data_IF_282012786857
#
_entry.id   IF_282012786857
#
_cell.length_a   1.000
_cell.length_b   1.000
_cell.length_c   1.000
_cell.angle_alpha   90.00
_cell.angle_beta   90.00
_cell.angle_gamma   90.00
#
_symmetry.space_group_name_H-M   'P 1'
#
loop_
_entity.id
_entity.type
_entity.pdbx_description
1 polymer ?
#
# COMPACT_ATOMS: atom_id res chain seq x y z
N UNK A 1 18.85 -33.72 -13.07
CA UNK A 1 19.77 -33.30 -12.01
C UNK A 1 20.77 -34.35 -11.57
N UNK A 2 22.13 -33.65 -11.44
CA UNK A 2 23.61 -34.34 -11.38
C UNK A 2 23.19 -34.36 -9.77
N UNK A 3 24.00 -36.34 -9.98
CA UNK A 3 24.03 -36.95 -8.38
C UNK A 3 25.61 -36.09 -7.83
N UNK A 4 24.78 -36.53 -6.26
CA UNK A 4 25.79 -35.62 -5.27
C UNK A 4 27.45 -36.52 -5.57
N UNK A 5 27.05 -37.73 -5.83
CA UNK A 5 28.35 -38.92 -6.17
C UNK A 5 29.26 -37.70 -7.24
N UNK A 6 28.48 -37.89 -8.42
CA UNK A 6 29.18 -36.92 -9.47
C UNK A 6 29.66 -35.53 -9.33
N UNK A 7 29.66 -34.72 -8.24
CA UNK A 7 30.22 -33.65 -8.01
C UNK A 7 31.22 -33.78 -7.78
N UNK A 8 31.99 -34.86 -7.00
CA UNK A 8 33.04 -34.86 -6.50
C UNK A 8 34.51 -35.18 -7.09
N UNK A 9 33.68 -35.64 -8.56
CA UNK A 9 34.81 -36.04 -9.69
C UNK A 9 34.86 -34.99 -10.68
N UNK A 10 33.80 -33.75 -10.66
CA UNK A 10 33.64 -32.59 -11.80
C UNK A 10 34.88 -31.66 -11.52
N UNK A 11 35.63 -31.38 -12.58
CA UNK A 11 36.71 -30.23 -12.12
C UNK A 11 36.14 -29.25 -12.47
N UNK A 12 34.68 -29.37 -13.91
CA UNK A 12 34.34 -28.03 -14.11
C UNK A 12 33.43 -27.33 -12.85
N UNK A 13 32.68 -27.59 -12.05
CA UNK A 13 32.51 -27.92 -10.92
C UNK A 13 33.15 -27.45 -9.35
N UNK A 14 33.98 -27.86 -9.76
CA UNK A 14 35.15 -27.22 -8.15
C UNK A 14 35.81 -25.81 -8.84
N UNK A 15 36.37 -26.02 -10.00
CA UNK A 15 37.59 -25.50 -10.80
C UNK A 15 36.68 -23.96 -11.98
N UNK A 16 35.47 -24.36 -12.25
CA UNK A 16 34.85 -23.22 -13.33
C UNK A 16 35.17 -24.12 -14.69
N UNK A 17 34.79 -22.98 -15.11
CA UNK A 17 35.02 -23.38 -16.97
C UNK A 17 36.56 -22.51 -17.00
N UNK A 18 37.23 -23.31 -17.96
CA UNK A 18 38.81 -22.87 -17.85
C UNK A 18 38.99 -21.48 -18.49
N UNK A 19 38.06 -20.60 -19.27
CA UNK A 19 37.83 -19.47 -19.55
C UNK A 19 37.77 -18.11 -18.38
N UNK A 20 37.45 -18.69 -17.47
CA UNK A 20 37.23 -18.05 -15.98
C UNK A 20 38.71 -17.40 -15.47
N UNK A 21 39.67 -18.34 -15.70
CA UNK A 21 40.88 -18.03 -15.21
C UNK A 21 41.62 -16.98 -15.65
N UNK A 22 41.62 -16.81 -16.84
CA UNK A 22 42.16 -16.39 -17.87
C UNK A 22 41.97 -14.76 -17.87
N UNK A 23 42.54 -13.06 -17.95
CA UNK A 23 42.60 -12.13 -17.68
C UNK A 23 41.06 -11.66 -19.39
N UNK A 24 40.39 -10.86 -18.98
CA UNK A 24 38.63 -10.52 -19.82
C UNK A 24 39.02 -11.54 -21.48
N UNK A 25 40.02 -10.86 -22.02
CA UNK A 25 40.14 -10.96 -23.34
C UNK A 25 39.81 -12.40 -24.21
N UNK A 26 39.79 -13.92 -23.46
CA UNK A 26 39.18 -14.45 -24.61
C UNK A 26 37.63 -14.82 -23.52
N UNK A 27 37.40 -14.43 -22.74
CA UNK A 27 35.66 -14.58 -22.70
C UNK A 27 34.68 -14.87 -23.82
N UNK A 28 33.93 -16.10 -24.09
CA UNK A 28 33.15 -16.14 -25.13
C UNK A 28 31.88 -15.09 -25.30
N UNK A 29 32.58 -14.41 -26.19
CA UNK A 29 31.42 -13.00 -26.64
C UNK A 29 29.94 -14.07 -27.28
N UNK A 30 28.95 -13.66 -26.68
CA UNK A 30 28.33 -13.70 -27.37
C UNK A 30 27.97 -13.59 -28.68
N UNK A 31 27.65 -14.54 -29.57
CA UNK A 31 26.94 -14.45 -30.57
C UNK A 31 25.72 -14.36 -31.08
N UNK A 32 25.42 -12.86 -30.86
CA UNK A 32 23.76 -12.98 -31.08
C UNK A 32 23.49 -12.98 -32.44
N UNK A 33 23.28 -14.01 -32.79
CA UNK A 33 22.75 -14.27 -33.87
C UNK A 33 21.28 -13.50 -34.46
N UNK A 34 21.38 -12.55 -35.65
CA UNK A 34 20.86 -12.13 -36.59
C UNK A 34 19.71 -12.77 -36.97
N UNK A 35 18.80 -13.59 -36.14
CA UNK A 35 17.55 -13.81 -36.50
C UNK A 35 16.31 -12.84 -37.47
N UNK A 36 16.43 -13.27 -38.64
CA UNK A 36 15.51 -12.29 -39.06
C UNK A 36 14.13 -12.50 -38.41
N UNK A 37 13.34 -11.00 -38.25
CA UNK A 37 12.21 -10.99 -38.74
C UNK A 37 11.00 -11.71 -38.68
N UNK A 38 10.37 -12.63 -37.89
CA UNK A 38 9.09 -12.94 -37.70
C UNK A 38 8.29 -12.30 -36.24
N UNK A 39 7.77 -11.06 -36.47
CA UNK A 39 6.61 -10.27 -36.08
C UNK A 39 6.68 -10.93 -34.25
N UNK A 40 7.23 -10.18 -33.29
CA UNK A 40 6.54 -9.29 -31.47
C UNK A 40 7.11 -8.70 -31.19
N UNK A 41 6.33 -7.79 -32.04
CA UNK A 41 5.83 -6.16 -31.36
C UNK A 41 7.15 -5.76 -30.32
N UNK A 42 8.38 -5.58 -30.64
CA UNK A 42 8.76 -4.49 -29.78
C UNK A 42 8.61 -3.07 -31.03
N UNK A 43 7.94 -2.68 -30.87
CA UNK A 43 7.14 -0.67 -31.54
C UNK A 43 7.00 0.00 -30.71
N UNK A 44 8.70 1.09 -30.50
CA UNK A 44 8.50 2.45 -29.99
C UNK A 44 6.97 2.92 -30.40
N UNK A 45 6.24 3.08 -29.07
CA UNK A 45 5.22 3.99 -28.77
C UNK A 45 5.84 4.91 -27.34
N UNK A 46 6.60 5.96 -28.63
CA UNK A 46 6.34 7.20 -27.36
C UNK A 46 4.70 7.54 -26.82
N UNK A 47 4.11 6.18 -25.09
CA UNK A 47 3.13 6.94 -25.12
C UNK A 47 3.05 8.23 -23.99
N UNK A 48 2.60 8.81 -24.87
CA UNK A 48 2.51 10.48 -24.07
C UNK A 48 2.14 10.41 -22.84
N UNK A 49 2.63 10.57 -22.03
CA UNK A 49 3.12 11.14 -20.69
C UNK A 49 1.65 11.38 -19.92
N UNK A 50 0.66 10.70 -20.07
CA UNK A 50 -0.88 11.22 -19.72
C UNK A 50 -0.75 11.96 -18.40
N UNK A 51 -0.33 13.14 -18.29
CA UNK A 51 -0.36 13.66 -16.89
C UNK A 51 -1.62 13.36 -16.46
N UNK A 52 -1.89 12.39 -15.49
CA UNK A 52 -2.95 11.98 -14.72
C UNK A 52 -3.35 13.11 -13.65
N UNK A 53 -3.83 14.14 -13.90
CA UNK A 53 -4.52 14.84 -12.85
C UNK A 53 -5.41 14.23 -12.05
N UNK A 54 -5.21 14.34 -10.88
CA UNK A 54 -6.01 13.78 -9.64
C UNK A 54 -7.26 13.24 -10.10
N UNK A 55 -7.88 12.12 -10.61
CA UNK A 55 -8.96 11.68 -10.73
C UNK A 55 -8.46 10.63 -11.11
N UNK A 56 -9.06 9.34 -9.93
CA UNK A 56 -9.30 8.16 -10.18
C UNK A 56 -8.72 7.14 -11.16
N UNK A 57 -7.49 6.50 -10.11
CA UNK A 57 -6.68 6.06 -11.56
C UNK A 57 -7.25 4.40 -10.85
N UNK A 58 -8.48 3.96 -11.67
CA UNK A 58 -8.81 2.79 -11.91
C UNK A 58 -7.94 1.33 -12.70
N UNK A 59 -6.79 1.43 -12.37
CA UNK A 59 -6.10 0.31 -12.55
C UNK A 59 -5.04 0.20 -11.77
N UNK A 60 -5.85 -0.88 -10.50
CA UNK A 60 -4.64 -1.40 -9.32
C UNK A 60 -3.34 -1.03 -9.29
N UNK A 61 -2.77 -0.11 -9.47
CA UNK A 61 -1.12 -0.25 -8.99
C UNK A 61 -0.46 -0.85 -8.04
N UNK A 62 -1.75 -1.03 -7.08
CA UNK A 62 -1.48 -2.33 -5.77
C UNK A 62 -2.73 -3.12 -5.73
N UNK A 63 -2.94 -4.32 -5.29
CA UNK A 63 -4.02 -5.07 -5.39
C UNK A 63 -4.22 -5.17 -3.96
N UNK A 64 -4.95 -4.77 -2.91
CA UNK A 64 -5.42 -5.25 -1.38
C UNK A 64 -4.97 -6.38 -1.27
N UNK A 65 -5.39 -7.27 -1.67
CA UNK A 65 -5.81 -8.90 -1.82
C UNK A 65 -4.50 -9.65 -1.46
N UNK A 66 -3.46 -9.11 -2.09
CA UNK A 66 -2.29 -9.80 -2.04
C UNK A 66 -1.56 -9.60 -1.00
N UNK A 67 -1.82 -9.05 0.07
CA UNK A 67 -1.30 -8.43 1.01
C UNK A 67 -2.08 -9.60 2.16
N UNK A 68 -1.13 -9.64 3.27
CA UNK A 68 -1.56 -11.02 4.29
C UNK A 68 -0.53 -9.98 5.70
N UNK A 69 -0.67 -8.73 5.32
CA UNK A 69 0.41 -7.48 6.84
C UNK A 69 0.01 -6.77 6.27
N UNK A 70 -0.63 -5.59 7.68
CA UNK A 70 -0.94 -4.59 6.92
C UNK A 70 -0.05 -3.99 6.82
N UNK A 71 1.48 -3.48 7.71
CA UNK A 71 2.76 -3.10 7.95
C UNK A 71 3.27 -3.50 6.50
N UNK A 72 3.19 -4.35 5.43
CA UNK A 72 3.68 -5.13 4.57
C UNK A 72 3.00 -3.79 3.57
N UNK A 73 1.90 -3.57 3.30
CA UNK A 73 1.35 -3.18 2.50
C UNK A 73 1.58 -1.48 2.55
N UNK A 74 1.90 -0.79 4.04
CA UNK A 74 1.66 0.29 3.62
C UNK A 74 3.08 0.78 4.04
N UNK A 75 4.13 -0.32 4.33
CA UNK A 75 5.38 0.48 3.92
C UNK A 75 5.65 -0.24 2.17
N UNK A 76 5.01 -0.83 1.28
CA UNK A 76 5.02 -0.92 0.11
C UNK A 76 4.25 0.17 -0.60
N UNK A 77 3.08 0.73 -0.38
CA UNK A 77 2.57 1.88 -0.32
C UNK A 77 3.63 2.83 -0.12
N UNK A 78 3.75 3.31 0.53
CA UNK A 78 4.75 4.10 1.20
C UNK A 78 6.00 4.54 0.03
N UNK A 79 6.48 3.52 -0.23
CA UNK A 79 8.20 3.60 -1.02
C UNK A 79 7.16 3.92 -2.43
N UNK A 80 6.27 3.36 -2.55
CA UNK A 80 5.75 3.67 -4.25
C UNK A 80 4.96 4.87 -4.08
N UNK A 81 4.78 5.65 -2.99
CA UNK A 81 4.29 7.25 -3.16
C UNK A 81 5.54 7.96 -3.07
N UNK A 82 6.69 7.49 -2.33
CA UNK A 82 7.61 8.39 -2.67
C UNK A 82 8.35 8.32 -3.86
N UNK A 83 8.07 7.43 -4.33
CA UNK A 83 8.87 7.28 -6.09
C UNK A 83 7.94 7.97 -7.25
N UNK A 84 6.70 7.88 -6.90
CA UNK A 84 5.63 8.53 -7.53
C UNK A 84 6.11 10.18 -7.25
N UNK A 85 6.19 10.40 -5.90
CA UNK A 85 6.84 11.94 -5.48
C UNK A 85 8.08 12.12 -6.42
N UNK A 86 8.92 11.51 -6.21
CA UNK A 86 10.19 11.43 -6.81
C UNK A 86 10.07 12.32 -8.11
N UNK A 87 9.31 11.23 -8.96
CA UNK A 87 9.10 11.69 -10.62
C UNK A 87 8.36 13.09 -10.58
N UNK A 88 7.50 13.26 -9.70
CA UNK A 88 6.97 14.68 -9.77
C UNK A 88 7.38 15.77 -9.57
N UNK A 89 8.30 15.86 -8.38
CA UNK A 89 9.32 16.72 -7.79
C UNK A 89 10.57 16.73 -8.17
N UNK A 90 11.10 15.87 -9.25
CA UNK A 90 12.10 15.85 -9.40
C UNK A 90 13.49 15.91 -8.18
N UNK A 91 12.78 15.22 -6.93
CA UNK A 91 13.42 15.54 -6.15
C UNK A 91 13.86 13.97 -5.09
N UNK A 92 14.91 13.52 -4.80
CA UNK A 92 14.59 12.01 -4.43
C UNK A 92 15.24 12.25 -2.94
N UNK A 93 14.18 11.66 -2.42
CA UNK A 93 14.39 11.91 -0.78
C UNK A 93 15.14 10.17 -0.34
N UNK A 94 16.26 10.29 0.15
CA UNK A 94 17.33 9.32 0.97
C UNK A 94 16.81 9.13 2.15
N UNK A 95 17.01 7.90 2.03
CA UNK A 95 17.03 7.04 4.30
C UNK A 95 15.65 6.18 4.00
N UNK A 96 15.26 5.53 5.37
CA UNK A 96 14.28 4.85 5.87
C UNK A 96 12.99 5.70 5.50
N UNK A 97 11.61 5.19 5.59
CA UNK A 97 10.17 5.55 5.49
C UNK A 97 10.24 6.42 6.73
N UNK A 98 9.84 7.63 6.42
CA UNK A 98 9.12 8.09 7.99
C UNK A 98 7.86 7.71 8.15
N UNK A 99 7.22 8.31 9.45
CA UNK A 99 6.45 8.38 9.94
C UNK A 99 4.95 8.81 8.95
N UNK A 100 5.38 10.27 8.94
CA UNK A 100 4.17 10.55 8.06
C UNK A 100 4.41 10.13 6.35
N UNK A 101 5.34 9.20 5.69
CA UNK A 101 4.69 8.58 4.85
C UNK A 101 3.90 7.50 4.64
N UNK A 102 4.06 6.73 6.00
CA UNK A 102 3.39 5.58 6.66
C UNK A 102 2.21 6.35 6.64
N UNK A 103 1.85 6.94 7.43
CA UNK A 103 0.40 7.88 7.34
C UNK A 103 -0.15 8.38 5.79
N UNK A 104 0.62 8.46 5.22
CA UNK A 104 -0.21 9.16 3.75
C UNK A 104 -0.58 7.84 2.76
N UNK A 105 0.54 6.76 3.40
CA UNK A 105 0.10 5.42 2.59
C UNK A 105 -1.32 4.86 3.14
N UNK A 106 -1.39 4.99 4.46
CA UNK A 106 -2.86 4.51 4.86
C UNK A 106 -4.12 5.21 4.78
N UNK A 107 -3.78 6.67 5.21
CA UNK A 107 -5.06 7.80 4.69
C UNK A 107 -5.00 7.56 2.86
N UNK A 108 -3.79 7.26 2.15
CA UNK A 108 -4.26 6.94 0.50
C UNK A 108 -5.25 5.37 0.35
N UNK A 109 -4.69 4.51 1.19
CA UNK A 109 -5.98 3.30 1.19
C UNK A 109 -7.26 3.38 1.92
N UNK A 110 -7.07 4.24 2.84
CA UNK A 110 -8.81 4.39 3.70
C UNK A 110 -9.31 5.22 2.87
N UNK A 111 -8.88 6.33 1.53
CA UNK A 111 -9.48 6.86 0.39
C UNK A 111 -10.00 6.41 -0.68
N UNK A 112 -9.27 4.73 -0.79
CA UNK A 112 -9.27 4.35 -1.97
C UNK A 112 -10.82 3.35 -1.72
N UNK A 113 -10.44 2.89 -0.27
CA UNK A 113 -11.51 1.77 0.59
C UNK A 113 -12.80 2.64 0.70
N UNK A 114 -12.90 3.46 1.41
CA UNK A 114 -14.19 4.52 0.90
C UNK A 114 -14.51 4.87 0.13
N UNK A 115 -13.90 5.36 -1.43
CA UNK A 115 -14.72 5.96 -2.35
C UNK A 115 -15.32 4.36 -3.18
N UNK A 116 -14.33 3.45 -3.19
CA UNK A 116 -14.98 1.71 -3.58
C UNK A 116 -16.61 1.59 -3.09
N UNK A 117 -16.76 1.79 -2.02
CA UNK A 117 -17.67 1.60 -0.69
C UNK A 117 -18.93 2.44 -0.61
N UNK A 118 -18.63 3.93 -0.82
CA UNK A 118 -19.36 5.13 -0.33
C UNK A 118 -19.21 6.41 -1.67
N UNK A 119 -18.64 6.12 -2.81
CA UNK A 119 -18.46 7.37 -3.65
C UNK A 119 -19.87 8.03 -3.65
N UNK A 120 -20.88 7.60 -3.83
CA UNK A 120 -22.14 8.53 -4.19
C UNK A 120 -22.40 9.13 -2.60
N UNK A 121 -21.94 8.61 -1.49
CA UNK A 121 -22.05 9.48 -0.26
C UNK A 121 -20.92 10.49 -0.41
N UNK A 122 -19.96 10.41 -0.42
CA UNK A 122 -18.66 11.64 -1.28
C UNK A 122 -19.65 12.45 -1.60
N UNK A 123 -19.10 12.14 -3.11
CA UNK A 123 -19.99 13.19 -4.23
C UNK A 123 -21.02 13.85 -3.46
N UNK A 124 -22.09 13.67 -2.81
CA UNK A 124 -22.87 14.06 -2.01
C UNK A 124 -21.71 15.24 -1.18
N UNK A 125 -21.59 14.52 -0.01
CA UNK A 125 -21.55 15.75 0.83
C UNK A 125 -20.23 16.59 0.01
N UNK A 126 -19.39 16.34 -0.84
CA UNK A 126 -18.76 16.99 -1.39
C UNK A 126 -19.07 18.29 -1.81
N UNK A 127 -20.73 18.10 -2.23
CA UNK A 127 -21.40 18.94 -3.13
C UNK A 127 -22.36 19.56 -1.99
N UNK A 128 -22.41 19.78 -0.59
CA UNK A 128 -23.02 19.97 0.40
C UNK A 128 -24.64 19.59 -0.06
N UNK A 129 -24.89 18.37 -0.62
CA UNK A 129 -26.03 18.04 -0.62
C UNK A 129 -26.21 16.76 0.26
N UNK A 130 -27.93 17.07 0.73
CA UNK A 130 -27.81 16.03 1.74
C UNK A 130 -27.84 14.57 1.16
N UNK A 131 -27.31 13.63 2.25
CA UNK A 131 -27.26 12.46 1.70
C UNK A 131 -28.55 11.50 1.69
N UNK A 132 -28.80 10.69 0.47
CA UNK A 132 -30.12 9.89 0.07
C UNK A 132 -30.41 9.03 1.75
N UNK A 133 -31.77 9.34 1.97
CA UNK A 133 -32.59 8.44 2.74
C UNK A 133 -32.33 7.03 3.08
N UNK A 134 -31.78 6.38 2.21
CA UNK A 134 -31.71 4.86 2.33
C UNK A 134 -30.13 4.62 2.45
N UNK A 135 -29.46 5.67 2.77
CA UNK A 135 -27.82 5.29 2.72
C UNK A 135 -27.85 4.85 4.17
N UNK A 136 -27.28 4.02 4.54
CA UNK A 136 -26.89 2.82 5.95
C UNK A 136 -25.55 3.92 6.48
N UNK A 137 -25.06 4.76 6.04
CA UNK A 137 -24.24 6.23 6.35
C UNK A 137 -24.75 7.08 6.96
N UNK A 138 -26.47 7.38 6.76
CA UNK A 138 -27.16 8.71 7.11
C UNK A 138 -27.18 8.83 9.22
N UNK A 139 -27.19 7.47 9.06
CA UNK A 139 -27.79 7.11 11.02
C UNK A 139 -26.28 7.69 11.47
N UNK A 140 -25.25 7.88 11.06
CA UNK A 140 -23.99 8.10 11.87
C UNK A 140 -23.60 9.11 11.38
N UNK A 141 -24.16 10.25 11.01
CA UNK A 141 -24.12 11.84 10.41
C UNK A 141 -22.96 11.68 10.25
N UNK A 142 -22.43 11.24 8.91
CA UNK A 142 -21.45 11.11 8.48
C UNK A 142 -20.98 13.02 7.92
N UNK A 143 -19.44 13.38 8.04
CA UNK A 143 -18.92 14.19 7.13
C UNK A 143 -17.48 13.65 6.88
N UNK A 144 -17.03 14.69 5.82
CA UNK A 144 -15.86 14.83 5.20
C UNK A 144 -14.79 15.72 6.43
N UNK A 145 -13.30 15.32 6.21
CA UNK A 145 -11.94 15.34 7.12
C UNK A 145 -11.49 16.78 6.17
N UNK A 146 -10.46 17.89 6.33
CA UNK A 146 -9.83 18.28 6.19
C UNK A 146 -8.97 17.63 4.93
N UNK A 147 -8.66 16.39 5.24
CA UNK A 147 -8.41 15.29 4.05
C UNK A 147 -9.04 14.61 3.05
N UNK A 148 -10.45 14.89 3.06
CA UNK A 148 -11.11 14.21 2.74
C UNK A 148 -11.60 13.07 2.77
N UNK A 149 -11.43 12.34 4.34
CA UNK A 149 -11.64 11.11 4.90
C UNK A 149 -13.24 11.20 5.27
N UNK A 150 -14.26 10.38 5.15
CA UNK A 150 -15.01 10.31 5.43
C UNK A 150 -15.17 9.79 7.15
N UNK A 151 -15.96 10.39 7.91
CA UNK A 151 -15.91 10.19 9.61
C UNK A 151 -16.81 10.39 9.91
N UNK A 152 -17.51 9.68 11.18
CA UNK A 152 -18.42 9.94 11.74
C UNK A 152 -18.31 11.02 12.70
N UNK A 153 -19.50 11.47 13.02
CA UNK A 153 -19.57 12.30 14.26
C UNK A 153 -20.23 11.96 15.14
N UNK A 154 -20.13 12.23 16.84
CA UNK A 154 -20.83 11.84 17.55
C UNK A 154 -20.61 12.52 18.93
N UNK A 155 -21.39 11.58 20.04
CA UNK A 155 -21.42 12.86 21.42
C UNK A 155 -20.27 12.98 22.13
N UNK A 156 -18.55 12.42 21.49
CA UNK A 156 -17.50 13.01 21.85
C UNK A 156 -16.93 14.44 21.38
N UNK A 157 -17.88 14.83 20.41
CA UNK A 157 -17.97 16.24 19.87
C UNK A 157 -17.26 17.13 20.23
N UNK A 158 -18.12 17.69 21.63
CA UNK A 158 -17.92 18.70 22.60
C UNK A 158 -16.89 18.56 23.44
N UNK A 159 -16.38 16.82 23.60
CA UNK A 159 -14.98 17.27 24.38
C UNK A 159 -13.90 17.87 23.89
N UNK A 160 -13.14 18.74 25.09
CA UNK A 160 -12.36 19.69 24.95
C UNK A 160 -11.16 18.77 25.22
N UNK A 161 -10.83 17.88 26.07
CA UNK A 161 -9.50 16.83 26.23
C UNK A 161 -9.27 15.46 25.05
N UNK A 162 -10.16 15.72 24.51
CA UNK A 162 -10.07 14.65 22.86
C UNK A 162 -8.89 15.43 21.66
N UNK A 163 -8.04 14.67 20.99
CA UNK A 163 -7.68 15.06 19.97
C UNK A 163 -8.81 15.01 18.83
N UNK A 164 -9.17 15.58 17.69
CA UNK A 164 -9.93 15.51 16.36
C UNK A 164 -10.48 14.28 15.98
N UNK A 165 -9.36 13.65 15.79
CA UNK A 165 -8.99 12.05 15.73
C UNK A 165 -9.79 11.28 16.32
N UNK A 166 -9.68 11.81 17.55
CA UNK A 166 -10.84 10.62 18.54
C UNK A 166 -12.26 11.31 18.65
N UNK A 167 -12.55 12.37 18.59
CA UNK A 167 -13.85 12.80 18.59
C UNK A 167 -14.61 12.03 16.94
N UNK A 168 -13.83 12.24 16.31
CA UNK A 168 -14.68 11.69 14.86
C UNK A 168 -14.00 10.49 14.33
N UNK A 169 -14.28 9.16 14.14
CA UNK A 169 -13.82 7.86 13.97
C UNK A 169 -13.76 8.18 12.64
N UNK A 170 -13.19 7.23 11.87
CA UNK A 170 -13.25 6.98 10.36
C UNK A 170 -14.45 5.50 10.56
N UNK A 171 -14.80 5.88 8.86
CA UNK A 171 -15.81 4.80 8.57
C UNK A 171 -14.91 4.01 7.70
N UNK A 172 -14.59 2.62 8.16
CA UNK A 172 -14.07 1.93 6.71
C UNK A 172 -15.61 0.98 6.76
N UNK A 173 -15.76 0.37 5.22
CA UNK A 173 -16.76 -0.80 4.81
C UNK A 173 -16.24 -2.38 5.22
N UNK A 174 -16.59 -3.35 6.39
CA UNK A 174 -16.97 -4.13 6.96
C UNK A 174 -16.24 -5.09 6.49
N UNK A 175 -16.51 -5.25 4.68
CA UNK A 175 -16.21 -6.49 3.70
C UNK A 175 -14.35 -5.96 3.28
N UNK A 176 -13.75 -4.61 3.27
CA UNK A 176 -12.92 -4.09 2.73
C UNK A 176 -11.43 -4.53 3.21
N UNK A 177 -10.69 -5.70 2.55
CA UNK A 177 -8.96 -6.18 2.86
C UNK A 177 -8.49 -5.10 4.17
N UNK A 178 -8.60 -3.88 3.87
CA UNK A 178 -7.88 -2.81 4.77
C UNK A 178 -8.71 -3.11 6.11
N UNK A 179 -9.95 -3.34 6.55
CA UNK A 179 -10.40 -3.71 7.52
C UNK A 179 -10.04 -4.71 8.07
N UNK A 180 -9.98 -5.72 7.26
CA UNK A 180 -9.53 -6.86 8.07
C UNK A 180 -8.36 -6.87 8.62
N UNK A 181 -7.25 -6.07 7.73
CA UNK A 181 -6.26 -6.31 8.01
C UNK A 181 -5.15 -5.49 9.47
N UNK A 182 -6.72 -4.60 9.53
CA UNK A 182 -6.34 -3.90 10.30
C UNK A 182 -7.08 -4.64 12.07
N UNK A 183 -8.40 -4.90 11.94
CA UNK A 183 -8.84 -6.45 13.06
C UNK A 183 -8.08 -7.06 13.31
N UNK A 184 -7.02 -7.75 12.41
CA UNK A 184 -6.30 -8.93 12.18
C UNK A 184 -4.85 -8.35 13.11
N UNK A 185 -4.33 -7.22 12.56
CA UNK A 185 -3.18 -6.59 13.67
C UNK A 185 -3.41 -5.93 14.92
N UNK A 186 -4.99 -5.73 15.50
CA UNK A 186 -5.08 -4.98 16.92
C UNK A 186 -5.51 -6.48 17.28
N UNK A 187 -5.79 -7.93 16.58
CA UNK A 187 -6.17 -8.60 17.18
C UNK A 187 -4.57 -9.83 17.83
N UNK A 188 -4.06 -9.43 16.75
CA UNK A 188 -2.54 -10.29 17.25
C UNK A 188 -1.64 -9.37 18.38
N UNK A 189 -2.40 -7.87 18.35
CA UNK A 189 -1.64 -7.23 19.12
C UNK A 189 -2.23 -7.38 20.53
N UNK A 190 -3.81 -7.53 20.80
CA UNK A 190 -4.00 -8.02 22.35
C UNK A 190 -4.10 -9.56 22.50
N UNK A 191 -3.00 -10.20 22.11
CA UNK A 191 -2.34 -11.70 21.96
C UNK A 191 -3.67 -12.48 22.15
N UNK A 192 -4.51 -12.34 21.36
CA UNK A 192 -5.75 -12.69 21.45
C UNK A 192 -6.64 -13.10 22.19
N UNK A 193 -6.38 -12.39 23.58
CA UNK A 193 -7.31 -11.80 24.85
C UNK A 193 -8.87 -11.69 24.36
N UNK A 194 -9.21 -12.12 23.14
CA UNK A 194 -11.09 -12.09 22.83
C UNK A 194 -11.27 -10.73 22.15
N UNK A 195 -12.65 -10.88 21.65
CA UNK A 195 -13.43 -10.03 20.93
C UNK A 195 -13.52 -8.75 21.61
N UNK A 196 -13.48 -8.86 22.91
CA UNK A 196 -13.88 -7.55 23.46
C UNK A 196 -12.58 -6.69 23.40
N UNK A 197 -11.37 -7.04 23.78
CA UNK A 197 -10.03 -6.43 23.71
C UNK A 197 -9.82 -6.18 22.16
N UNK A 198 -10.16 -6.62 21.60
CA UNK A 198 -9.42 -6.62 19.72
C UNK A 198 -10.64 -4.95 19.73
N UNK A 199 -11.84 -5.07 19.67
CA UNK A 199 -12.67 -4.13 19.65
C UNK A 199 -12.24 -2.84 20.56
N UNK A 200 -11.85 -2.80 21.50
CA UNK A 200 -11.04 -1.61 21.83
C UNK A 200 -10.19 -1.24 21.62
N UNK A 201 -9.23 -2.32 20.98
CA UNK A 201 -8.04 -1.92 20.35
C UNK A 201 -8.41 -1.43 19.04
N UNK A 202 -9.30 -1.11 18.23
CA UNK A 202 -9.20 -1.22 17.00
C UNK A 202 -10.14 0.53 16.99
N UNK A 203 -10.32 0.24 17.96
CA UNK A 203 -11.71 1.78 18.39
C UNK A 203 -10.27 2.65 19.03
N UNK A 204 -9.16 2.49 18.89
CA UNK A 204 -8.06 3.23 19.54
C UNK A 204 -6.85 3.36 18.79
N UNK A 205 -6.77 2.20 17.88
CA UNK A 205 -5.55 2.33 16.59
C UNK A 205 -6.12 2.83 15.49
N UNK A 206 -7.27 2.78 14.64
CA UNK A 206 -7.76 3.84 13.89
C UNK A 206 -7.77 5.31 14.10
N UNK A 207 -7.24 5.62 15.71
CA UNK A 207 -6.58 6.60 16.22
C UNK A 207 -5.21 6.77 16.59
N UNK A 208 -4.06 6.27 15.78
CA UNK A 208 -3.02 6.39 15.97
C UNK A 208 -1.99 6.70 15.42
N UNK A 209 -1.74 7.39 14.63
CA UNK A 209 0.23 7.80 14.09
C UNK A 209 1.28 7.30 14.67
N UNK A 210 1.56 5.91 14.21
CA UNK A 210 2.92 5.63 14.41
C UNK A 210 2.82 5.96 15.87
N UNK A 211 3.17 5.04 17.14
CA UNK A 211 4.39 5.40 18.05
C UNK A 211 5.19 4.21 17.81
N UNK A 212 6.43 4.36 17.85
CA UNK A 212 7.76 3.65 17.27
C UNK A 212 7.69 2.45 18.83
N UNK A 213 8.11 0.94 18.23
CA UNK A 213 8.17 -0.17 19.43
C UNK A 213 9.19 0.62 20.18
N UNK A 214 9.04 0.72 20.86
CA UNK A 214 9.45 0.96 22.46
C UNK A 214 10.28 -0.76 22.65
N UNK A 215 11.07 -1.05 22.23
CA UNK A 215 11.51 -2.25 22.24
C UNK A 215 11.81 -2.56 23.45
N UNK A 216 11.41 -3.18 24.82
CA UNK A 216 12.23 -3.76 25.80
C UNK A 216 14.11 -4.01 26.23
#
# INVERSE_FOLDING_TARGET
>A
GFASKDLIVSKKWWHGPEWLKDPEDPWPKEKISEHKSVNSEVTSEYKSCIIVSSAIIQEKILDPNKFSCLFKMLRVTAWVLRFINALKKKTYEKGPLTSDELNNAELFWVKIVQNDSYSNEITCLEKNKPLDRDSKLLCLNPFLDINGVLRVTGRLGKSTHLSTFEKHPIILPSKAKLTELLIWESHQRVFHSGVSHTLVQDRWEVFRAHRPRSVP
#
